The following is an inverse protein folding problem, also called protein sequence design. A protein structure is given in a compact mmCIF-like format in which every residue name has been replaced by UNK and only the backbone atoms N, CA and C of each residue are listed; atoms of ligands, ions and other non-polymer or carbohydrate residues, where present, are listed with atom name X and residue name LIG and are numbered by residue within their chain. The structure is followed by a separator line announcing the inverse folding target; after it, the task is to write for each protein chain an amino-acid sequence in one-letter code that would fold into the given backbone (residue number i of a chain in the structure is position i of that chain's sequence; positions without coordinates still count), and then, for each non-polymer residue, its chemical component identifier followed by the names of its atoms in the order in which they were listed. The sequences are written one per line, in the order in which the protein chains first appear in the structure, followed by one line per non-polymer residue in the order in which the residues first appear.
data_IF_710719954491
#
_entry.id   IF_710719954491
#
_cell.length_a   1.000
_cell.length_b   1.000
_cell.length_c   1.000
_cell.angle_alpha   90.00
_cell.angle_beta   90.00
_cell.angle_gamma   90.00
#
_symmetry.space_group_name_H-M   'P 1'
#
loop_
_entity.id
_entity.type
_entity.pdbx_description
1 polymer ?
#
# COMPACT_ATOMS: atom_id res chain seq x y z
N UNK A 1 13.66 3.64 -5.53
CA UNK A 1 12.63 3.55 -4.27
C UNK A 1 13.19 5.16 -3.92
N UNK A 2 12.45 5.42 -3.40
CA UNK A 2 12.54 6.81 -2.50
C UNK A 2 12.53 6.00 -0.99
N UNK A 3 13.99 6.98 -0.37
CA UNK A 3 14.62 6.21 0.97
C UNK A 3 13.88 6.77 2.01
N UNK A 4 13.76 6.26 2.98
CA UNK A 4 13.08 7.41 4.21
C UNK A 4 13.30 8.91 4.32
N UNK A 5 14.56 9.37 4.14
CA UNK A 5 14.86 10.49 4.52
C UNK A 5 14.20 11.27 3.52
N UNK A 6 14.03 11.06 2.39
CA UNK A 6 12.92 11.68 1.20
C UNK A 6 11.74 12.05 1.74
N UNK A 7 11.27 10.37 1.82
CA UNK A 7 9.87 10.67 2.54
C UNK A 7 9.74 11.56 3.65
N UNK A 8 10.10 11.87 5.08
CA UNK A 8 10.43 12.60 5.97
C UNK A 8 10.75 14.09 5.50
N UNK A 9 11.55 14.17 4.86
CA UNK A 9 11.71 15.92 4.07
C UNK A 9 10.31 15.83 3.62
N UNK A 10 9.70 15.52 2.73
CA UNK A 10 8.29 15.87 1.91
C UNK A 10 7.03 15.47 3.39
N UNK A 11 7.39 14.75 4.27
CA UNK A 11 6.30 15.32 5.04
C UNK A 11 6.26 16.68 5.72
N UNK A 12 8.06 16.94 6.32
CA UNK A 12 8.02 18.15 7.05
C UNK A 12 7.62 19.34 6.17
N UNK A 13 7.48 19.10 4.85
CA UNK A 13 7.12 20.27 3.95
C UNK A 13 5.72 20.43 4.03
N UNK A 14 5.34 19.22 4.45
CA UNK A 14 3.58 18.80 4.28
C UNK A 14 3.14 18.62 2.79
N UNK A 15 3.97 17.54 2.88
CA UNK A 15 4.00 17.37 0.81
C UNK A 15 3.35 16.11 0.62
N UNK A 16 2.32 15.44 1.60
CA UNK A 16 1.32 14.44 1.96
C UNK A 16 0.87 13.32 0.07
N UNK A 17 0.74 14.67 -0.58
CA UNK A 17 0.06 13.79 -1.66
C UNK A 17 1.07 13.01 -2.56
N UNK A 18 2.75 13.80 -2.91
CA UNK A 18 4.07 13.12 -2.73
C UNK A 18 4.12 12.39 -2.39
N UNK A 19 3.96 11.54 -0.64
CA UNK A 19 3.97 10.43 -0.26
C UNK A 19 2.95 9.53 -0.73
N UNK A 20 1.82 9.97 -0.37
CA UNK A 20 0.50 9.17 -0.77
C UNK A 20 0.93 8.78 -2.27
N UNK A 21 1.11 9.10 -3.22
CA UNK A 21 1.64 8.94 -4.77
C UNK A 21 2.64 7.76 -4.40
N UNK A 22 3.36 8.07 -3.67
CA UNK A 22 4.93 6.77 -3.71
C UNK A 22 4.06 5.25 -2.99
N UNK A 23 3.88 5.72 -2.06
CA UNK A 23 3.16 4.21 -1.37
C UNK A 23 1.95 3.77 -2.12
N UNK A 24 0.99 4.73 -2.95
CA UNK A 24 0.04 4.51 -3.63
C UNK A 24 0.67 3.10 -4.67
N UNK A 25 1.89 3.82 -5.57
CA UNK A 25 2.84 3.13 -6.87
C UNK A 25 3.45 1.96 -5.89
N UNK A 26 3.95 2.17 -5.13
CA UNK A 26 4.93 0.65 -4.33
C UNK A 26 3.81 -0.05 -3.77
N UNK A 27 3.00 -0.01 -3.30
CA UNK A 27 2.05 -1.00 -3.04
C UNK A 27 1.09 -1.78 -4.26
N UNK A 28 1.00 -1.25 -5.53
CA UNK A 28 0.60 -1.41 -6.30
C UNK A 28 1.03 -2.73 -7.48
N UNK A 29 2.03 -2.06 -7.19
CA UNK A 29 3.43 -2.68 -7.54
C UNK A 29 3.49 -4.27 -6.84
N UNK A 30 3.73 -4.10 -5.52
CA UNK A 30 3.70 -5.48 -4.53
C UNK A 30 2.52 -6.25 -4.70
N UNK A 31 1.58 -6.17 -4.78
CA UNK A 31 0.10 -6.52 -4.38
C UNK A 31 -0.08 -7.50 -6.01
N UNK A 32 0.16 -6.62 -7.14
CA UNK A 32 0.34 -7.13 -8.62
C UNK A 32 1.66 -8.38 -8.73
N UNK A 33 2.54 -8.41 -8.36
CA UNK A 33 3.38 -9.61 -8.45
C UNK A 33 3.00 -10.21 -7.46
N UNK A 34 2.55 -9.92 -5.96
CA UNK A 34 2.05 -11.66 -5.10
C UNK A 34 0.98 -11.81 -6.06
N UNK A 35 0.15 -11.20 -6.38
CA UNK A 35 -0.91 -12.10 -6.66
C UNK A 35 -0.73 -12.50 -8.17
N UNK A 36 0.40 -12.11 -8.84
CA UNK A 36 0.90 -12.69 -9.89
C UNK A 36 1.87 -14.16 -9.49
N UNK A 37 2.32 -14.37 -8.38
CA UNK A 37 3.25 -15.16 -8.09
C UNK A 37 2.39 -16.47 -7.64
N UNK A 38 1.37 -15.84 -6.99
CA UNK A 38 -0.39 -16.79 -6.65
C UNK A 38 -0.81 -17.38 -7.41
N UNK A 39 -0.75 -17.42 -8.67
CA UNK A 39 -1.54 -17.32 -10.13
C UNK A 39 -3.00 -16.87 -9.91
N UNK A 40 -3.17 -15.92 -9.52
CA UNK A 40 -4.71 -15.08 -9.48
C UNK A 40 -4.37 -14.44 -10.83
N UNK A 41 -5.83 -14.48 -11.43
CA UNK A 41 -5.89 -13.94 -12.63
C UNK A 41 -6.14 -12.21 -12.19
N UNK A 42 -5.30 -11.27 -13.05
CA UNK A 42 -5.32 -10.13 -13.10
C UNK A 42 -5.55 -9.64 -14.29
N UNK A 43 -6.50 -8.23 -14.52
CA UNK A 43 -7.21 -7.92 -15.75
C UNK A 43 -6.43 -6.59 -16.00
N UNK A 44 -5.95 -6.44 -17.12
CA UNK A 44 -5.30 -5.21 -17.53
C UNK A 44 -5.35 -3.95 -16.97
N UNK A 45 -6.58 -3.20 -16.68
CA UNK A 45 -7.00 -1.79 -16.14
C UNK A 45 -7.07 -2.58 -14.47
N UNK A 46 -7.05 -3.43 -14.05
CA UNK A 46 -7.11 -3.76 -12.52
C UNK A 46 -5.96 -2.67 -11.57
N UNK A 47 -6.80 -1.61 -11.05
CA UNK A 47 -5.89 -1.22 -9.80
C UNK A 47 -5.57 -1.68 -8.73
N UNK A 48 -4.86 -0.27 -7.59
CA UNK A 48 -4.79 -0.85 -6.15
C UNK A 48 -6.25 -1.54 -5.44
N UNK A 49 -7.03 -1.09 -5.35
CA UNK A 49 -8.17 -1.34 -4.61
C UNK A 49 -8.55 -2.99 -4.78
N UNK A 50 -8.37 -2.52 -6.33
CA UNK A 50 -8.53 -4.41 -7.00
C UNK A 50 -7.62 -5.21 -6.61
N UNK A 51 -6.57 -5.19 -6.42
CA UNK A 51 -5.61 -6.34 -6.12
C UNK A 51 -5.91 -6.23 -4.37
N UNK A 52 -6.51 -5.24 -3.79
CA UNK A 52 -7.04 -5.58 -2.42
C UNK A 52 -7.79 -6.47 -1.95
N UNK A 53 -8.96 -6.11 -3.18
CA UNK A 53 -9.87 -7.04 -2.96
C UNK A 53 -9.94 -8.54 -3.67
N UNK A 54 -9.15 -8.83 -4.11
CA UNK A 54 -8.37 -10.16 -4.66
C UNK A 54 -7.58 -10.82 -3.48
N UNK A 55 -6.84 -9.74 -3.14
CA UNK A 55 -6.14 -10.54 -1.85
C UNK A 55 -7.04 -11.32 -0.69
N UNK A 56 -8.07 -10.05 -0.52
CA UNK A 56 -8.91 -11.10 0.34
C UNK A 56 -9.52 -11.80 0.27
N UNK A 57 -10.13 -12.02 -0.83
CA UNK A 57 -11.25 -13.10 -1.51
C UNK A 57 -10.28 -14.75 -1.21
N UNK A 58 -8.95 -14.32 -2.44
CA UNK A 58 -8.16 -15.29 -2.69
C UNK A 58 -6.84 -16.00 -2.02
N UNK A 59 -6.64 -14.95 -0.98
CA UNK A 59 -5.47 -14.82 0.17
C UNK A 59 -6.23 -14.06 1.45
N UNK A 60 -7.18 -14.73 1.94
CA UNK A 60 -7.81 -14.36 3.26
C UNK A 60 -7.03 -14.03 4.67
N UNK A 61 -5.41 -15.35 4.47
CA UNK A 61 -4.78 -14.93 5.47
C UNK A 61 -3.86 -13.46 5.36
N UNK A 62 -3.72 -12.95 4.44
CA UNK A 62 -3.08 -11.46 3.79
C UNK A 62 -3.86 -10.57 4.50
N UNK A 63 -5.40 -10.48 4.33
CA UNK A 63 -6.55 -9.61 5.15
C UNK A 63 -5.50 -8.53 5.65
N UNK A 64 -5.01 -8.64 6.82
CA UNK A 64 -4.91 -7.61 7.61
C UNK A 64 -3.90 -6.76 7.18
N UNK A 65 -2.90 -7.49 6.29
CA UNK A 65 -1.66 -6.96 5.82
C UNK A 65 -2.37 -5.27 5.13
N UNK A 66 -3.92 -5.98 4.22
CA UNK A 66 -4.30 -5.03 3.66
C UNK A 66 -4.73 -3.56 4.54
N UNK A 67 -5.46 -3.71 5.33
CA UNK A 67 -5.95 -3.24 6.07
C UNK A 67 -5.42 -1.67 6.47
N UNK A 68 -3.72 -1.53 6.88
CA UNK A 68 -3.38 -0.09 6.56
C UNK A 68 -2.86 0.79 5.22
N UNK A 69 -3.04 -0.74 4.03
CA UNK A 69 -3.17 -0.09 2.96
C UNK A 69 -4.68 0.77 2.69
N UNK A 70 -5.65 -0.06 2.84
CA UNK A 70 -7.12 0.72 3.00
C UNK A 70 -6.99 2.06 3.71
N UNK A 71 -7.25 1.56 5.01
CA UNK A 71 -6.66 3.08 5.72
C UNK A 71 -6.27 4.46 5.27
N UNK A 72 -4.63 3.91 4.45
CA UNK A 72 -3.71 5.35 4.03
C UNK A 72 -4.69 5.72 3.39
N UNK A 73 -5.22 4.63 2.33
CA UNK A 73 -5.81 5.07 1.14
C UNK A 73 -6.55 5.57 0.16
N UNK A 74 -7.83 5.13 1.03
CA UNK A 74 -9.39 5.00 0.87
C UNK A 74 -10.34 5.54 2.05
N UNK A 75 -9.69 5.44 3.47
CA UNK A 75 -10.50 6.11 4.29
C UNK A 75 -10.51 7.41 4.54
N UNK A 76 -11.55 8.22 4.16
CA UNK A 76 -11.64 9.62 4.10
C UNK A 76 -11.56 10.39 5.83
N UNK A 77 -12.24 9.72 6.71
CA UNK A 77 -12.25 9.79 7.92
C UNK A 77 -10.85 9.78 8.57
N UNK A 78 -9.99 9.95 8.33
CA UNK A 78 -8.48 9.12 8.90
C UNK A 78 -7.90 10.62 8.62
N UNK A 79 -7.44 10.93 9.01
CA UNK A 79 -6.12 12.22 8.92
C UNK A 79 -4.90 12.37 8.57
N UNK A 80 -4.33 13.60 7.32
CA UNK A 80 -3.03 12.76 6.45
C UNK A 80 -2.02 12.76 7.48
N UNK A 81 -2.02 13.12 8.69
CA UNK A 81 -0.72 12.91 9.24
C UNK A 81 -0.92 11.30 10.08
N UNK A 82 -1.96 11.37 10.30
CA UNK A 82 -2.19 9.48 10.69
C UNK A 82 -2.32 8.99 9.89
N UNK A 83 -2.30 9.51 8.34
CA UNK A 83 -2.20 8.05 6.97
C UNK A 83 -0.63 8.21 7.07
N UNK A 84 -0.46 9.14 7.09
CA UNK A 84 1.12 9.36 7.04
C UNK A 84 1.91 8.47 8.05
N UNK A 85 1.35 8.30 9.30
CA UNK A 85 2.20 7.66 10.35
C UNK A 85 1.76 5.97 10.57
N UNK A 86 0.72 5.70 9.73
CA UNK A 86 0.12 4.41 9.48
C UNK A 86 1.11 3.97 8.67
N UNK A 87 1.57 4.55 6.95
CA UNK A 87 2.42 4.10 6.30
C UNK A 87 3.12 3.82 6.32
N UNK A 88 4.88 4.59 7.53
CA UNK A 88 5.38 4.55 7.83
C UNK A 88 5.99 3.36 8.96
N UNK A 89 4.95 3.52 9.62
CA UNK A 89 5.11 2.36 11.06
C UNK A 89 4.36 0.91 9.90
N UNK A 90 3.98 1.07 9.04
CA UNK A 90 3.31 -0.50 8.51
C UNK A 90 3.94 -0.86 7.40
N UNK A 91 4.96 -0.30 6.82
CA UNK A 91 5.58 -0.65 5.38
C UNK A 91 6.26 -1.52 5.54
N UNK A 92 7.49 -1.55 6.47
CA UNK A 92 8.23 -2.79 6.34
C UNK A 92 7.55 -4.33 6.41
N UNK A 93 6.67 -4.31 7.24
CA UNK A 93 5.74 -5.65 7.62
C UNK A 93 5.02 -6.21 6.30
N UNK A 94 4.54 -4.73 5.43
CA UNK A 94 3.29 -5.31 4.41
C UNK A 94 4.12 -5.15 3.58
N UNK A 95 5.41 -4.76 3.18
CA UNK A 95 6.16 -5.19 2.49
C UNK A 95 7.31 -6.50 2.08
N UNK A 96 7.44 -6.58 3.44
CA UNK A 96 7.74 -8.19 3.93
C UNK A 96 6.93 -9.47 3.55
N UNK A 97 5.71 -9.48 3.92
CA UNK A 97 5.02 -9.90 4.11
C UNK A 97 4.41 -10.41 2.37
N UNK A 98 4.13 -9.21 1.49
CA UNK A 98 3.82 -9.65 0.12
C UNK A 98 5.22 -9.78 -0.75
N UNK A 99 6.25 -9.72 -0.34
CA UNK A 99 7.65 -10.21 -0.95
C UNK A 99 7.83 -11.44 -0.77
N UNK A 100 6.62 -12.70 -0.50
CA UNK A 100 7.20 -13.80 0.13
C UNK A 100 6.57 -14.70 -1.25
#
# INVERSE_FOLDING_TARGET
MLIEKEIEALAEKKEYVKVFNYFHDEYTGLLHDFLERHDVELKKDDCLIDYIVKTRVFMPKYTGYTIPITNAMYNEDVPEDMKFSLLMNSYKSVKDAFSK
#
